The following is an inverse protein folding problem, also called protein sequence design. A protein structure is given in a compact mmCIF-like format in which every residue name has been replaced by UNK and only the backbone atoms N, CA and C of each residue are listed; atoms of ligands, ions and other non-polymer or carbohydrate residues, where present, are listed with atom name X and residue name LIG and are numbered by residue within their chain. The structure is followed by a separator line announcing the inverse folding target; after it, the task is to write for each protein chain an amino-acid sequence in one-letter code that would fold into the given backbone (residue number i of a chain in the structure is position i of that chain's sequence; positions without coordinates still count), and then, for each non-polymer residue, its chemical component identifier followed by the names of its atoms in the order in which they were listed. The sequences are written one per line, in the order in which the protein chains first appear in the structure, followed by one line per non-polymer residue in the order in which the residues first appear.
data_IF_335715355338
#
_entry.id   IF_335715355338
#
_cell.length_a   1.000
_cell.length_b   1.000
_cell.length_c   1.000
_cell.angle_alpha   90.00
_cell.angle_beta   90.00
_cell.angle_gamma   90.00
#
_symmetry.space_group_name_H-M   'P 1'
#
loop_
_entity.id
_entity.type
_entity.pdbx_description
1 polymer ?
#
# COMPACT_ATOMS: atom_id res chain seq x y z
N UNK A 1 45.48 -59.96 80.56
CA UNK A 1 44.81 -60.23 78.71
C UNK A 1 43.67 -59.66 78.53
N UNK A 2 43.38 -58.27 77.64
CA UNK A 2 42.25 -58.47 76.93
C UNK A 2 42.76 -57.81 76.02
N UNK A 3 42.27 -58.27 74.58
CA UNK A 3 42.36 -57.81 73.22
C UNK A 3 41.66 -56.04 73.18
N UNK A 4 42.25 -55.05 72.38
CA UNK A 4 41.51 -53.79 72.13
C UNK A 4 41.02 -54.26 70.80
N UNK A 5 39.27 -54.03 70.55
CA UNK A 5 39.02 -54.06 69.31
C UNK A 5 38.76 -52.59 68.95
N UNK A 6 39.53 -52.82 67.30
CA UNK A 6 39.69 -51.52 66.83
C UNK A 6 38.56 -51.45 66.21
N UNK A 7 37.44 -50.51 66.68
CA UNK A 7 36.07 -50.06 65.55
C UNK A 7 36.34 -49.11 65.07
N UNK A 8 36.62 -48.69 63.48
CA UNK A 8 36.80 -47.98 62.54
C UNK A 8 35.93 -47.26 62.68
N UNK A 9 35.65 -45.96 62.72
CA UNK A 9 34.31 -44.90 62.62
C UNK A 9 34.02 -44.72 61.16
N UNK A 10 33.16 -45.46 61.03
CA UNK A 10 32.32 -44.99 59.65
C UNK A 10 32.28 -43.67 59.13
N UNK A 11 33.06 -43.30 58.90
CA UNK A 11 33.35 -41.75 57.96
C UNK A 11 31.79 -41.58 57.38
N UNK A 12 31.08 -40.56 57.08
CA UNK A 12 30.14 -40.04 56.58
C UNK A 12 30.37 -39.46 55.18
N UNK A 13 29.47 -40.16 54.17
CA UNK A 13 30.11 -39.99 52.95
C UNK A 13 30.27 -38.41 52.43
N UNK A 14 30.96 -38.02 51.62
CA UNK A 14 31.07 -36.48 51.23
C UNK A 14 29.80 -36.35 50.23
N UNK A 15 28.91 -35.18 51.32
CA UNK A 15 28.20 -34.76 50.04
C UNK A 15 28.27 -34.39 48.71
N UNK A 16 27.21 -34.68 47.73
CA UNK A 16 27.76 -34.97 46.08
C UNK A 16 27.32 -33.93 45.91
N UNK A 17 26.92 -32.16 46.83
CA UNK A 17 26.91 -30.95 46.41
C UNK A 17 28.01 -30.28 46.42
N UNK A 18 28.92 -31.05 47.21
CA UNK A 18 30.56 -30.16 47.35
C UNK A 18 31.57 -30.59 46.09
N UNK A 19 31.15 -31.85 44.91
CA UNK A 19 31.84 -31.85 43.74
C UNK A 19 31.21 -31.09 42.87
N UNK A 20 29.95 -30.15 43.18
CA UNK A 20 29.22 -29.18 41.91
C UNK A 20 29.89 -27.91 42.10
N UNK A 21 30.64 -27.51 41.25
CA UNK A 21 31.50 -26.10 40.70
C UNK A 21 30.22 -24.95 41.41
N UNK A 22 30.03 -24.30 42.26
CA UNK A 22 29.42 -23.37 42.61
C UNK A 22 29.16 -22.13 40.97
N UNK A 23 28.35 -22.37 40.45
CA UNK A 23 28.76 -21.56 39.53
C UNK A 23 28.08 -19.93 39.41
N UNK A 24 28.74 -19.34 39.26
CA UNK A 24 28.19 -17.60 39.51
C UNK A 24 26.95 -16.86 38.42
N UNK A 25 26.32 -18.24 37.97
CA UNK A 25 25.48 -17.29 37.29
C UNK A 25 24.13 -18.56 37.42
N UNK A 26 23.09 -18.42 37.46
CA UNK A 26 21.84 -18.79 37.98
C UNK A 26 21.37 -19.46 36.59
N UNK A 27 20.64 -20.46 35.95
CA UNK A 27 20.26 -20.70 35.12
C UNK A 27 18.92 -19.62 34.47
N UNK A 28 18.17 -19.16 35.37
CA UNK A 28 17.32 -18.29 34.98
C UNK A 28 18.01 -16.64 34.53
N UNK A 29 19.00 -16.37 35.10
CA UNK A 29 19.78 -15.33 34.51
C UNK A 29 19.99 -15.18 32.70
N UNK A 30 20.00 -16.57 32.72
CA UNK A 30 20.19 -16.96 31.07
C UNK A 30 19.20 -16.90 30.53
N UNK A 31 18.11 -16.78 30.78
CA UNK A 31 16.47 -16.65 30.50
C UNK A 31 16.40 -15.30 30.18
N UNK A 32 16.18 -14.68 31.48
CA UNK A 32 16.23 -13.07 31.51
C UNK A 32 17.24 -12.25 30.41
N UNK A 33 18.79 -12.93 30.18
CA UNK A 33 19.35 -12.30 29.25
C UNK A 33 18.88 -12.42 27.41
N UNK A 34 18.49 -13.59 27.56
CA UNK A 34 17.62 -14.14 26.39
C UNK A 34 16.63 -13.15 25.70
N UNK A 35 15.79 -13.11 26.89
CA UNK A 35 14.39 -12.28 26.65
C UNK A 35 14.70 -10.99 26.16
N UNK A 36 15.79 -10.07 27.30
CA UNK A 36 15.99 -9.15 27.23
C UNK A 36 16.65 -8.80 25.67
N UNK A 37 17.76 -9.34 24.92
CA UNK A 37 18.14 -9.68 24.09
C UNK A 37 17.24 -9.56 22.92
N UNK A 38 16.39 -10.35 22.66
CA UNK A 38 14.91 -10.56 21.81
C UNK A 38 14.27 -9.37 22.25
N UNK A 39 13.88 -9.00 22.79
CA UNK A 39 12.96 -7.64 23.26
C UNK A 39 14.18 -6.17 22.65
N UNK A 40 15.43 -6.17 22.90
CA UNK A 40 16.06 -5.26 22.33
C UNK A 40 16.23 -5.16 20.29
N UNK A 41 16.30 -6.38 20.02
CA UNK A 41 16.23 -6.93 18.59
C UNK A 41 14.93 -6.24 17.93
N UNK A 42 13.55 -6.45 18.55
CA UNK A 42 12.28 -6.23 18.30
C UNK A 42 12.25 -4.90 18.50
N UNK A 43 12.70 -4.16 19.74
CA UNK A 43 12.55 -2.77 19.41
C UNK A 43 13.39 -1.94 18.33
N UNK A 44 14.85 -2.47 18.50
CA UNK A 44 15.70 -1.85 16.79
C UNK A 44 14.91 -2.00 15.81
N UNK A 45 14.36 -3.21 15.21
CA UNK A 45 13.77 -3.30 14.22
C UNK A 45 12.47 -2.77 14.52
N UNK A 46 11.88 -2.42 15.60
CA UNK A 46 10.45 -1.35 15.09
C UNK A 46 10.86 -0.04 15.04
N UNK A 47 12.29 0.40 15.70
CA UNK A 47 12.36 1.77 15.30
C UNK A 47 12.92 1.75 13.87
N UNK A 48 13.52 0.99 13.14
CA UNK A 48 14.63 1.03 12.00
C UNK A 48 13.48 0.68 10.82
N UNK A 49 11.88 0.38 11.65
CA UNK A 49 11.01 0.47 10.11
C UNK A 49 11.06 2.03 9.96
N UNK A 50 11.21 2.34 9.13
CA UNK A 50 10.96 3.53 8.68
C UNK A 50 9.26 3.41 8.00
N UNK A 51 8.78 4.42 9.04
CA UNK A 51 7.61 4.37 8.36
C UNK A 51 7.58 5.18 7.22
N UNK A 52 6.91 4.60 6.53
CA UNK A 52 6.15 5.32 5.30
C UNK A 52 6.00 6.51 5.10
N UNK A 53 7.08 7.58 4.48
CA UNK A 53 6.91 8.62 4.72
C UNK A 53 5.33 8.97 3.78
N UNK A 54 4.43 9.70 4.33
CA UNK A 54 2.91 9.78 3.76
C UNK A 54 3.45 10.48 2.82
N UNK A 55 3.20 10.16 1.29
CA UNK A 55 3.46 10.63 0.66
C UNK A 55 2.55 12.34 -0.09
N UNK A 56 3.57 13.12 0.13
CA UNK A 56 3.12 14.30 -0.52
C UNK A 56 2.09 13.78 -1.46
N UNK A 57 0.60 14.52 -1.00
CA UNK A 57 -0.59 14.63 -2.03
C UNK A 57 -0.30 14.97 -3.14
N UNK A 58 0.59 16.41 -3.60
CA UNK A 58 1.04 16.93 -4.59
C UNK A 58 1.55 15.74 -5.46
N UNK A 59 2.81 15.27 -4.86
CA UNK A 59 4.17 14.31 -5.89
C UNK A 59 3.34 13.32 -6.24
N UNK A 60 2.24 12.79 -5.41
CA UNK A 60 1.22 11.38 -6.05
C UNK A 60 0.75 12.24 -6.80
N UNK A 61 -0.17 12.83 -6.97
CA UNK A 61 -1.12 13.61 -8.15
C UNK A 61 -0.41 14.01 -9.49
N UNK A 62 0.77 14.60 -9.06
CA UNK A 62 1.81 14.44 -10.42
C UNK A 62 2.25 12.91 -11.00
N UNK A 63 2.56 12.17 -10.36
CA UNK A 63 2.94 10.93 -10.28
C UNK A 63 2.06 10.06 -11.11
N UNK A 64 0.69 10.33 -10.85
CA UNK A 64 -0.31 9.83 -11.31
C UNK A 64 -1.21 10.37 -12.51
N UNK A 65 -0.72 11.75 -12.51
CA UNK A 65 -0.97 12.21 -14.25
C UNK A 65 0.11 11.92 -14.99
N UNK A 66 1.79 11.61 -14.78
CA UNK A 66 2.09 11.56 -15.55
C UNK A 66 2.02 9.95 -16.08
N UNK A 67 1.58 9.07 -14.72
CA UNK A 67 1.25 7.36 -15.12
C UNK A 67 0.11 7.34 -16.37
N UNK A 68 -0.90 8.80 -16.26
CA UNK A 68 -2.26 8.54 -16.78
C UNK A 68 -2.35 8.85 -18.19
N UNK A 69 -1.10 9.81 -18.34
CA UNK A 69 -0.77 10.61 -19.47
C UNK A 69 0.00 9.72 -20.47
N UNK A 70 1.17 8.62 -19.86
CA UNK A 70 2.23 8.00 -20.25
C UNK A 70 0.95 6.67 -21.02
N UNK A 71 0.02 6.42 -20.11
CA UNK A 71 -1.35 5.37 -20.51
C UNK A 71 -1.70 5.63 -21.79
N UNK A 72 -1.96 6.63 -21.97
CA UNK A 72 -2.88 7.40 -23.00
C UNK A 72 -2.24 7.33 -24.02
N UNK A 73 -0.39 7.44 -24.06
CA UNK A 73 -0.11 7.72 -25.29
C UNK A 73 0.55 6.60 -25.64
N UNK A 74 0.19 5.41 -24.75
CA UNK A 74 0.60 3.73 -25.11
C UNK A 74 -0.21 2.86 -25.58
N UNK A 75 -1.74 3.95 -26.22
CA UNK A 75 -2.81 3.41 -26.85
C UNK A 75 -2.48 3.47 -28.41
N UNK A 76 -1.96 2.50 -28.68
CA UNK A 76 -1.83 2.23 -30.23
C UNK A 76 -2.53 2.14 -31.21
N UNK A 77 -2.77 1.71 -32.08
CA UNK A 77 -3.28 1.62 -33.07
C UNK A 77 -4.87 0.38 -33.09
N UNK A 78 -5.43 0.61 -32.13
CA UNK A 78 -6.91 -0.02 -31.81
C UNK A 78 -8.04 0.41 -32.08
N UNK A 79 -9.29 0.09 -31.99
CA UNK A 79 -10.32 0.69 -32.72
C UNK A 79 -10.87 1.47 -31.32
N UNK A 80 -11.67 2.49 -32.00
CA UNK A 80 -11.99 3.89 -31.29
C UNK A 80 -13.15 3.65 -29.86
N UNK A 81 -13.35 2.39 -30.38
CA UNK A 81 -14.06 1.55 -28.76
C UNK A 81 -13.49 1.02 -28.45
N UNK A 82 -12.10 0.82 -28.16
CA UNK A 82 -10.98 0.03 -27.16
C UNK A 82 -10.38 1.16 -27.16
N UNK A 83 -9.91 2.30 -27.19
CA UNK A 83 -9.60 3.53 -27.21
C UNK A 83 -10.44 3.78 -26.07
N UNK A 84 -11.55 4.22 -26.40
CA UNK A 84 -12.84 5.01 -25.53
C UNK A 84 -12.53 4.14 -23.87
N UNK A 85 -12.76 2.68 -24.48
CA UNK A 85 -12.43 1.38 -22.79
C UNK A 85 -11.29 1.77 -22.11
N UNK A 86 -10.37 1.73 -22.78
CA UNK A 86 -8.66 1.91 -22.03
C UNK A 86 -8.70 3.54 -21.78
N UNK A 87 -9.14 4.73 -22.34
CA UNK A 87 -9.09 5.85 -21.90
C UNK A 87 -9.49 6.38 -20.90
N UNK A 88 -10.98 5.51 -20.54
CA UNK A 88 -11.92 5.94 -18.98
C UNK A 88 -11.41 5.05 -18.01
N UNK A 89 -10.51 3.86 -18.38
CA UNK A 89 -10.00 3.02 -16.95
C UNK A 89 -8.66 3.98 -16.87
N UNK A 90 -8.06 4.45 -17.47
CA UNK A 90 -6.84 5.34 -17.07
C UNK A 90 -7.36 6.58 -16.69
N UNK A 91 -8.70 7.59 -16.86
CA UNK A 91 -8.39 8.27 -16.23
C UNK A 91 -9.78 8.25 -14.67
N UNK A 92 -10.51 7.57 -14.49
CA UNK A 92 -10.69 6.86 -13.51
C UNK A 92 -9.82 6.40 -12.49
N UNK A 93 -8.79 5.53 -13.09
CA UNK A 93 -7.78 4.94 -11.99
C UNK A 93 -6.78 6.63 -11.46
N UNK A 94 -6.61 7.52 -12.28
CA UNK A 94 -6.35 8.88 -11.61
C UNK A 94 -7.06 10.07 -10.95
N UNK A 95 -8.47 9.57 -11.39
CA UNK A 95 -9.32 10.22 -10.18
C UNK A 95 -9.31 9.89 -8.73
N UNK A 96 -9.57 8.02 -8.98
CA UNK A 96 -9.23 7.55 -7.46
C UNK A 96 -7.81 8.00 -6.74
N UNK A 97 -7.11 7.98 -7.12
CA UNK A 97 -6.05 8.30 -7.09
C UNK A 97 -5.70 10.19 -6.58
N UNK A 98 -6.46 10.77 -7.55
CA UNK A 98 -6.82 12.61 -7.13
C UNK A 98 -7.12 12.89 -6.18
N UNK A 99 -8.33 11.93 -5.95
CA UNK A 99 -9.33 12.36 -5.34
C UNK A 99 -8.81 11.92 -4.20
N UNK A 100 -8.40 10.61 -3.81
CA UNK A 100 -8.29 9.57 -2.76
C UNK A 100 -9.26 8.78 -2.40
N UNK A 101 -10.40 8.94 -3.37
CA UNK A 101 -11.62 7.70 -2.95
C UNK A 101 -11.70 6.22 -3.99
N UNK A 102 -10.93 5.32 -3.85
CA UNK A 102 -10.68 4.08 -4.44
C UNK A 102 -12.16 3.64 -4.89
N UNK A 103 -13.38 3.79 -4.58
CA UNK A 103 -14.73 3.56 -5.54
C UNK A 103 -14.92 4.61 -6.53
N UNK A 104 -14.19 5.38 -6.89
CA UNK A 104 -14.40 6.14 -8.10
C UNK A 104 -14.35 5.22 -9.29
N UNK A 105 -13.34 4.08 -8.90
CA UNK A 105 -12.92 3.12 -9.66
C UNK A 105 -13.88 2.02 -10.58
N UNK A 106 -14.42 1.53 -9.02
CA UNK A 106 -15.67 0.50 -8.96
C UNK A 106 -16.89 0.83 -10.33
N UNK A 107 -17.34 1.35 -10.37
CA UNK A 107 -18.77 1.63 -11.29
C UNK A 107 -19.03 3.28 -11.71
N UNK A 108 -19.63 2.88 -12.77
CA UNK A 108 -20.17 4.22 -13.58
C UNK A 108 -21.29 4.82 -12.61
N UNK A 109 -22.48 4.15 -12.14
CA UNK A 109 -23.75 4.37 -11.51
C UNK A 109 -23.04 4.80 -9.67
N UNK A 110 -21.70 4.02 -9.64
CA UNK A 110 -21.57 4.63 -8.06
C UNK A 110 -20.66 5.78 -8.61
N UNK A 111 -20.06 6.40 -9.34
CA UNK A 111 -19.46 7.60 -10.07
C UNK A 111 -20.40 8.82 -9.76
N UNK A 112 -21.64 8.22 -10.46
CA UNK A 112 -23.08 9.13 -10.27
C UNK A 112 -23.18 9.68 -9.12
N UNK A 113 -23.37 8.56 -8.27
CA UNK A 113 -24.08 8.55 -6.75
C UNK A 113 -23.25 9.12 -5.69
N UNK A 114 -22.13 9.31 -5.99
CA UNK A 114 -20.97 9.93 -4.90
C UNK A 114 -21.02 11.62 -5.50
N UNK A 115 -22.10 12.45 -5.41
CA UNK A 115 -21.96 13.57 -5.26
C UNK A 115 -20.52 14.34 -4.74
N UNK A 116 -20.44 13.92 -3.01
CA UNK A 116 -19.16 14.63 -2.65
C UNK A 116 -18.28 13.71 -3.19
N UNK A 117 -17.62 12.91 -4.14
CA UNK A 117 -15.99 12.69 -4.26
C UNK A 117 -15.63 13.41 -5.25
N UNK A 118 -16.43 14.33 -5.66
CA UNK A 118 -15.47 15.47 -6.44
C UNK A 118 -15.77 16.78 -5.78
N UNK A 119 -16.11 17.12 -4.36
CA UNK A 119 -15.90 17.95 -4.00
C UNK A 119 -15.02 18.98 -4.40
N UNK A 120 -14.03 18.66 -3.89
CA UNK A 120 -12.38 19.54 -4.06
C UNK A 120 -12.01 19.72 -5.42
N UNK A 121 -13.13 19.12 -6.51
CA UNK A 121 -12.76 19.93 -7.57
C UNK A 121 -13.69 20.96 -7.91
N UNK A 122 -12.75 21.80 -8.93
CA UNK A 122 -14.09 22.95 -8.95
C UNK A 122 -15.01 22.03 -10.05
N UNK A 123 -16.44 23.18 -10.48
CA UNK A 123 -17.91 23.20 -11.45
C UNK A 123 -17.09 22.66 -12.21
N UNK A 124 -16.57 23.51 -12.92
CA UNK A 124 -15.85 23.37 -14.12
C UNK A 124 -15.09 21.78 -14.85
N UNK A 125 -14.24 21.29 -13.36
CA UNK A 125 -13.91 20.29 -13.58
C UNK A 125 -14.84 19.06 -13.82
N UNK A 126 -15.80 19.17 -12.91
CA UNK A 126 -17.00 18.18 -12.51
C UNK A 126 -17.71 18.54 -13.69
N UNK A 127 -17.99 19.10 -14.08
CA UNK A 127 -18.73 19.22 -15.46
C UNK A 127 -17.82 18.98 -17.05
N UNK A 128 -16.59 19.21 -16.76
CA UNK A 128 -16.20 18.72 -18.24
C UNK A 128 -15.83 17.01 -17.50
N UNK A 129 -15.83 16.29 -16.74
CA UNK A 129 -15.99 14.80 -16.13
C UNK A 129 -16.89 14.12 -16.61
N UNK A 130 -18.06 14.69 -16.01
CA UNK A 130 -19.66 14.63 -16.33
C UNK A 130 -19.64 13.77 -18.03
N UNK A 131 -19.41 15.09 -18.85
CA UNK A 131 -19.60 15.13 -20.33
C UNK A 131 -18.31 14.25 -21.25
N UNK A 132 -16.88 14.32 -20.35
CA UNK A 132 -15.68 13.21 -20.76
C UNK A 132 -16.20 12.12 -20.87
N UNK A 133 -16.67 11.61 -19.49
CA UNK A 133 -17.10 10.06 -19.41
C UNK A 133 -18.69 9.90 -20.35
N UNK A 134 -19.47 10.89 -20.30
CA UNK A 134 -20.47 10.47 -21.14
C UNK A 134 -20.27 10.67 -22.46
N UNK A 135 -19.41 11.21 -23.27
CA UNK A 135 -18.85 10.79 -24.82
C UNK A 135 -18.37 9.21 -24.68
N UNK A 136 -17.19 8.64 -23.34
CA UNK A 136 -16.87 7.71 -23.99
C UNK A 136 -17.60 6.90 -23.74
N UNK A 137 -18.46 7.06 -22.81
CA UNK A 137 -20.06 5.49 -22.77
C UNK A 137 -20.44 5.65 -24.07
N UNK A 138 -20.68 6.52 -25.04
CA UNK A 138 -21.66 6.61 -26.02
C UNK A 138 -20.65 5.98 -27.05
N UNK A 139 -19.15 6.06 -27.04
CA UNK A 139 -18.26 5.34 -27.82
C UNK A 139 -18.46 3.86 -27.47
N UNK A 140 -18.59 3.74 -26.35
CA UNK A 140 -18.10 2.23 -26.14
C UNK A 140 -19.45 1.36 -26.44
N UNK A 141 -20.76 2.19 -26.24
CA UNK A 141 -21.99 1.56 -26.03
C UNK A 141 -22.71 1.83 -27.48
N UNK A 142 -22.28 2.37 -28.81
CA UNK A 142 -22.52 2.82 -30.01
C UNK A 142 -22.63 1.47 -30.81
N UNK A 143 -24.32 1.07 -31.38
CA UNK A 143 -24.19 -0.24 -32.22
C UNK A 143 -23.14 -0.55 -33.19
N UNK A 144 -23.24 0.71 -33.75
CA UNK A 144 -22.23 0.82 -34.87
C UNK A 144 -20.97 1.16 -34.69
N UNK A 145 -19.86 0.96 -35.69
CA UNK A 145 -18.93 1.14 -35.65
C UNK A 145 -18.59 2.69 -35.61
N UNK A 146 -17.99 3.62 -34.15
CA UNK A 146 -18.02 4.87 -34.23
C UNK A 146 -17.56 5.87 -35.33
N UNK A 147 -17.90 6.50 -35.60
CA UNK A 147 -17.18 7.42 -37.02
C UNK A 147 -16.14 8.54 -36.18
N UNK A 148 -15.30 7.87 -35.54
CA UNK A 148 -14.19 8.51 -34.92
C UNK A 148 -13.30 7.66 -34.75
N UNK A 149 -11.82 8.66 -35.08
CA UNK A 149 -10.61 7.91 -34.92
C UNK A 149 -9.90 7.78 -33.62
N UNK A 150 -9.15 6.47 -33.24
CA UNK A 150 -8.62 6.65 -31.96
C UNK A 150 -7.84 7.41 -31.26
N UNK A 151 -6.76 8.67 -32.08
CA UNK A 151 -6.51 9.70 -32.14
C UNK A 151 -7.26 10.54 -31.44
N UNK A 152 -9.06 11.23 -32.13
CA UNK A 152 -9.22 11.60 -31.26
C UNK A 152 -10.16 11.40 -30.08
N UNK A 153 -10.47 9.78 -29.76
CA UNK A 153 -10.40 9.69 -28.46
C UNK A 153 -9.68 9.76 -27.50
N UNK A 154 -8.03 9.87 -27.84
CA UNK A 154 -7.46 9.94 -26.82
C UNK A 154 -6.84 11.07 -26.67
N UNK A 155 -6.86 12.20 -27.76
CA UNK A 155 -6.51 13.52 -27.82
C UNK A 155 -7.55 13.95 -26.90
N UNK A 156 -8.92 13.69 -26.81
CA UNK A 156 -10.08 14.29 -25.96
C UNK A 156 -9.57 13.95 -24.57
N UNK A 157 -9.46 12.42 -24.53
CA UNK A 157 -8.75 11.63 -23.00
C UNK A 157 -7.50 13.05 -21.93
N UNK A 158 -6.81 13.26 -22.67
CA UNK A 158 -5.77 13.97 -22.67
C UNK A 158 -5.87 15.33 -22.80
N UNK A 159 -6.88 16.23 -22.91
CA UNK A 159 -7.65 17.48 -22.98
C UNK A 159 -8.50 17.11 -21.37
N UNK A 160 -8.67 16.06 -21.22
CA UNK A 160 -9.51 15.94 -19.75
C UNK A 160 -9.19 15.80 -19.14
N UNK A 161 -7.96 15.12 -18.77
CA UNK A 161 -6.83 14.75 -17.73
C UNK A 161 -6.01 15.98 -17.03
N UNK A 162 -5.91 17.11 -18.57
CA UNK A 162 -5.49 18.71 -17.63
C UNK A 162 -6.49 19.29 -17.40
N UNK A 163 -8.26 19.71 -17.45
CA UNK A 163 -8.73 19.86 -16.64
C UNK A 163 -8.83 19.59 -15.51
N UNK A 164 -8.87 17.89 -15.35
CA UNK A 164 -9.44 17.58 -14.26
C UNK A 164 -7.76 17.72 -13.44
N UNK A 165 -6.70 17.56 -13.59
CA UNK A 165 -5.32 18.12 -12.74
C UNK A 165 -5.51 19.30 -12.39
N UNK A 166 -5.64 20.34 -13.31
CA UNK A 166 -6.26 22.11 -12.94
C UNK A 166 -7.38 22.46 -12.00
N UNK A 167 -8.40 21.56 -12.17
CA UNK A 167 -9.41 21.76 -11.32
C UNK A 167 -9.89 21.58 -9.89
N UNK A 168 -8.17 20.36 -9.80
CA UNK A 168 -8.44 20.02 -8.14
C UNK A 168 -7.99 21.28 -6.97
N UNK A 169 -9.19 21.55 -5.87
CA UNK A 169 -8.56 22.49 -5.51
C UNK A 169 -7.66 22.19 -4.58
N UNK A 170 -6.48 22.95 -4.24
CA UNK A 170 -5.57 21.68 -3.24
C UNK A 170 -5.62 22.31 -1.13
#
# INVERSE_FOLDING_TARGET
MNEKSTTYPLLEPVSPETLVPHSWVEPWMIWLAAIAFILSLALVWFLTRKKPVAPDPRLAREAARAEAAAALDRIGEVPAREAAVVSSLVLRKYLATAAGDPALFETHEEYIGRHEALKDFSEEARGATSIGFARLAAIKYSQDDPDMETPQVVAGSHNLLGILHTGLRA
#
